data_IF_950782358706
#
_entry.id   IF_950782358706
#
_cell.length_a   1.000
_cell.length_b   1.000
_cell.length_c   1.000
_cell.angle_alpha   90.00
_cell.angle_beta   90.00
_cell.angle_gamma   90.00
#
_symmetry.space_group_name_H-M   'P 1'
#
loop_
_entity.id
_entity.type
_entity.pdbx_description
1 polymer ?
#
# COMPACT_ATOMS: atom_id res chain seq x y z
N UNK A 1 13.22 -28.39 6.46
CA UNK A 1 13.33 -27.06 7.56
C UNK A 1 11.75 -26.64 7.59
N UNK A 2 11.19 -26.18 8.61
CA UNK A 2 9.90 -26.06 9.04
C UNK A 2 10.22 -24.44 8.89
N UNK A 3 8.76 -23.62 8.13
CA UNK A 3 8.49 -22.70 7.69
C UNK A 3 8.39 -21.38 9.29
N UNK A 4 8.59 -22.38 10.39
CA UNK A 4 8.50 -21.52 11.78
C UNK A 4 10.09 -22.06 12.46
N UNK A 5 11.05 -21.75 13.14
CA UNK A 5 11.65 -22.52 13.63
C UNK A 5 11.22 -22.08 15.20
N UNK A 6 12.27 -22.83 15.96
CA UNK A 6 11.15 -23.36 17.16
C UNK A 6 12.07 -23.86 18.06
N UNK A 7 12.66 -23.79 19.96
CA UNK A 7 13.66 -24.09 20.45
C UNK A 7 12.71 -24.41 22.00
N UNK A 8 13.01 -25.17 22.03
CA UNK A 8 12.96 -26.40 24.09
C UNK A 8 13.34 -25.19 24.84
N UNK A 9 12.22 -24.53 25.93
CA UNK A 9 13.05 -23.52 26.60
C UNK A 9 13.16 -24.19 28.04
N UNK A 10 13.65 -23.40 28.99
CA UNK A 10 14.49 -24.44 30.19
C UNK A 10 13.23 -24.55 31.07
N UNK A 11 11.75 -25.23 30.80
CA UNK A 11 10.52 -25.64 31.36
C UNK A 11 10.42 -27.23 30.28
N UNK A 12 11.30 -27.04 29.44
CA UNK A 12 11.21 -28.48 28.46
C UNK A 12 10.07 -28.58 27.42
N UNK A 13 9.50 -26.80 27.20
CA UNK A 13 8.53 -26.55 26.23
C UNK A 13 9.17 -26.07 25.52
N UNK A 14 8.45 -26.48 23.96
CA UNK A 14 8.72 -26.42 22.39
C UNK A 14 7.99 -24.98 22.07
N UNK A 15 8.75 -24.08 21.71
CA UNK A 15 8.24 -22.67 21.47
C UNK A 15 8.93 -22.35 20.14
N UNK A 16 7.96 -21.25 19.60
CA UNK A 16 8.73 -20.75 18.08
C UNK A 16 9.27 -19.79 18.94
N UNK A 17 10.10 -19.48 17.85
CA UNK A 17 11.28 -18.50 18.21
C UNK A 17 11.44 -17.55 16.86
N UNK A 18 11.41 -17.28 15.57
CA UNK A 18 11.41 -17.17 14.75
C UNK A 18 10.22 -17.23 13.50
N UNK A 19 10.26 -16.69 12.33
CA UNK A 19 10.18 -17.46 11.01
C UNK A 19 11.77 -18.08 10.41
N UNK A 20 11.31 -19.10 9.28
CA UNK A 20 12.42 -19.16 8.45
C UNK A 20 12.92 -18.31 7.56
N UNK A 21 14.52 -17.68 7.83
CA UNK A 21 15.11 -16.95 7.34
C UNK A 21 14.77 -17.08 5.47
N UNK A 22 14.76 -18.59 5.12
CA UNK A 22 14.29 -18.60 3.71
C UNK A 22 12.66 -18.32 3.35
N UNK A 23 12.29 -17.64 3.77
CA UNK A 23 11.06 -17.19 4.01
C UNK A 23 11.06 -15.58 3.36
N UNK A 24 12.26 -14.95 3.32
CA UNK A 24 12.80 -13.65 3.13
C UNK A 24 13.29 -14.01 2.04
N UNK A 25 13.70 -15.11 1.46
CA UNK A 25 14.45 -14.72 0.26
C UNK A 25 13.60 -15.54 -0.97
N UNK A 26 12.54 -16.40 -0.25
CA UNK A 26 11.37 -16.95 -1.04
C UNK A 26 10.67 -15.53 -1.67
N UNK A 27 9.77 -14.41 -0.51
CA UNK A 27 9.23 -13.20 -0.67
C UNK A 27 10.21 -12.49 -1.97
N UNK A 28 11.54 -12.20 -1.60
CA UNK A 28 12.31 -11.43 -2.31
C UNK A 28 12.36 -11.88 -3.85
N UNK A 29 13.10 -12.95 -4.03
CA UNK A 29 13.47 -13.91 -5.09
C UNK A 29 12.29 -13.96 -5.61
N UNK A 30 11.28 -15.30 -5.55
CA UNK A 30 9.59 -15.38 -5.90
C UNK A 30 8.82 -13.62 -6.32
N UNK A 31 8.75 -13.18 -5.23
CA UNK A 31 8.46 -11.41 -6.17
C UNK A 31 8.92 -10.79 -7.30
N UNK A 32 10.33 -11.03 -7.29
CA UNK A 32 11.35 -10.88 -8.67
C UNK A 32 11.05 -11.13 -9.67
N UNK A 33 10.92 -12.70 -9.38
CA UNK A 33 10.36 -13.69 -10.76
C UNK A 33 9.26 -13.55 -11.44
N UNK A 34 7.57 -13.07 -10.03
CA UNK A 34 6.50 -12.44 -10.59
C UNK A 34 6.86 -11.14 -11.57
N UNK A 35 7.48 -10.49 -10.79
CA UNK A 35 7.43 -9.12 -11.56
C UNK A 35 8.16 -9.38 -13.24
N UNK A 36 9.36 -9.93 -12.78
CA UNK A 36 9.69 -9.83 -14.54
C UNK A 36 8.77 -11.04 -15.38
N UNK A 37 8.33 -11.94 -14.83
CA UNK A 37 7.21 -12.72 -15.75
C UNK A 37 6.32 -11.76 -16.26
N UNK A 38 5.86 -11.10 -15.19
CA UNK A 38 4.38 -10.18 -15.78
C UNK A 38 5.00 -9.04 -16.79
N UNK A 39 5.97 -8.58 -16.23
CA UNK A 39 6.83 -7.33 -17.34
C UNK A 39 6.71 -8.42 -18.99
N UNK A 40 7.08 -9.24 -19.28
CA UNK A 40 7.20 -10.13 -20.30
C UNK A 40 6.17 -10.32 -20.73
N UNK A 41 4.87 -10.78 -19.97
CA UNK A 41 3.76 -11.49 -20.51
C UNK A 41 3.25 -10.34 -21.34
N UNK A 42 3.40 -9.13 -20.35
CA UNK A 42 3.11 -7.51 -20.89
C UNK A 42 3.47 -7.13 -22.08
N UNK A 43 4.98 -7.11 -22.06
CA UNK A 43 5.41 -6.94 -23.45
C UNK A 43 4.70 -7.86 -24.24
N UNK A 44 4.28 -9.34 -24.62
CA UNK A 44 4.30 -9.76 -25.65
C UNK A 44 2.61 -9.53 -25.45
N UNK A 45 1.56 -8.96 -25.09
CA UNK A 45 0.59 -9.34 -24.71
C UNK A 45 -0.41 -8.05 -24.89
N UNK A 46 0.30 -6.88 -24.59
CA UNK A 46 -0.35 -5.67 -24.76
C UNK A 46 -0.80 -5.50 -25.69
N UNK A 47 -2.17 -5.42 -26.20
CA UNK A 47 -2.59 -4.63 -27.11
C UNK A 47 -2.40 -3.00 -27.01
N UNK A 48 -2.14 -2.31 -27.70
CA UNK A 48 -2.01 -0.44 -27.47
C UNK A 48 -3.58 -0.21 -28.06
N UNK A 49 -4.26 -0.04 -26.91
CA UNK A 49 -5.70 0.19 -26.94
C UNK A 49 -5.98 1.68 -27.58
N UNK A 50 -6.09 1.98 -28.46
CA UNK A 50 -6.14 3.69 -28.73
C UNK A 50 -7.18 3.47 -28.72
N UNK A 51 -8.13 4.18 -27.47
CA UNK A 51 -9.25 4.90 -27.38
C UNK A 51 -9.32 6.20 -27.54
N UNK A 52 -10.24 5.85 -28.89
CA UNK A 52 -10.46 7.77 -29.10
C UNK A 52 -11.75 7.67 -28.88
N UNK A 53 -11.97 7.91 -27.37
CA UNK A 53 -13.58 8.09 -26.86
C UNK A 53 -13.83 9.50 -26.82
N UNK A 54 -14.63 9.74 -28.01
CA UNK A 54 -15.49 11.08 -27.99
C UNK A 54 -16.50 10.98 -26.79
N UNK A 55 -15.88 11.88 -25.91
CA UNK A 55 -16.73 12.39 -24.52
C UNK A 55 -17.93 13.16 -25.27
N UNK A 56 -19.04 13.62 -24.49
CA UNK A 56 -19.52 14.68 -24.55
C UNK A 56 -19.26 15.88 -24.16
N UNK A 57 -19.41 16.88 -25.32
CA UNK A 57 -18.84 18.22 -25.13
C UNK A 57 -19.45 18.88 -23.97
N UNK A 58 -20.11 18.72 -23.33
CA UNK A 58 -21.06 19.05 -22.04
C UNK A 58 -20.21 18.79 -20.73
N UNK A 59 -19.67 17.97 -20.77
CA UNK A 59 -18.84 16.67 -19.96
C UNK A 59 -16.90 17.44 -19.80
N UNK A 60 -16.89 17.39 -21.34
CA UNK A 60 -15.51 18.09 -21.04
C UNK A 60 -15.62 19.15 -20.77
N UNK A 61 -16.34 19.91 -21.38
CA UNK A 61 -16.31 21.55 -20.72
C UNK A 61 -16.24 21.90 -19.25
N UNK A 62 -17.47 20.92 -18.45
CA UNK A 62 -17.49 20.55 -16.83
C UNK A 62 -16.16 19.97 -16.32
N UNK A 63 -15.34 19.72 -17.14
CA UNK A 63 -14.33 18.93 -16.35
C UNK A 63 -13.29 20.22 -16.27
N UNK A 64 -12.33 20.48 -15.51
CA UNK A 64 -10.73 21.41 -15.45
C UNK A 64 -10.23 20.49 -15.95
N UNK A 65 -9.14 20.92 -16.69
CA UNK A 65 -8.13 20.81 -17.85
C UNK A 65 -6.96 19.71 -16.43
N UNK A 66 -6.85 20.25 -15.72
CA UNK A 66 -6.01 19.26 -14.58
C UNK A 66 -7.35 19.00 -13.30
N UNK A 67 -7.46 17.25 -13.21
CA UNK A 67 -8.51 17.28 -12.04
C UNK A 67 -7.50 16.86 -10.85
N UNK A 68 -7.89 17.74 -9.69
CA UNK A 68 -7.80 17.36 -8.39
C UNK A 68 -7.81 15.72 -8.00
N UNK A 69 -6.65 15.32 -7.57
CA UNK A 69 -6.51 13.66 -6.88
C UNK A 69 -6.70 13.59 -5.81
N UNK A 70 -5.07 14.43 -5.30
CA UNK A 70 -4.60 14.26 -3.98
C UNK A 70 -4.19 15.84 -3.51
N UNK A 71 -4.81 15.73 -2.11
CA UNK A 71 -4.26 17.36 -1.36
C UNK A 71 -3.07 16.91 -0.96
N UNK A 72 -2.45 17.85 -0.41
CA UNK A 72 -0.87 17.91 -0.07
C UNK A 72 -0.99 17.67 1.12
N UNK A 73 -1.37 17.53 2.12
CA UNK A 73 -1.44 16.39 3.09
C UNK A 73 -1.28 15.45 2.68
N UNK A 74 -2.20 14.61 2.34
CA UNK A 74 -2.49 12.62 1.79
C UNK A 74 -0.83 13.04 0.50
N UNK A 75 -0.31 13.67 -0.12
CA UNK A 75 0.91 13.34 -0.07
C UNK A 75 1.96 13.52 0.45
N UNK A 76 1.85 14.38 1.76
CA UNK A 76 2.97 14.39 2.45
C UNK A 76 3.15 13.07 3.62
N UNK A 77 1.96 12.90 4.19
CA UNK A 77 2.14 11.83 4.77
C UNK A 77 1.91 10.48 4.08
N UNK A 78 1.74 10.15 2.70
CA UNK A 78 2.38 8.89 1.86
C UNK A 78 4.10 8.97 2.13
N UNK A 79 4.93 10.34 1.50
CA UNK A 79 5.98 10.05 1.73
C UNK A 79 6.80 9.94 2.75
N UNK A 80 6.06 10.56 3.75
CA UNK A 80 6.95 10.22 5.51
C UNK A 80 6.41 8.54 5.71
N UNK A 81 5.14 8.37 5.48
CA UNK A 81 4.85 6.29 5.56
C UNK A 81 6.04 5.94 4.68
N UNK A 82 6.06 6.44 3.77
CA UNK A 82 7.17 5.71 2.38
C UNK A 82 8.49 5.31 3.13
N UNK A 83 9.12 6.79 3.57
CA UNK A 83 10.86 7.08 4.15
C UNK A 83 10.42 6.06 5.18
N UNK A 84 9.77 5.71 6.33
CA UNK A 84 9.50 4.75 7.47
C UNK A 84 9.58 3.39 7.19
N UNK A 85 8.83 3.26 5.84
CA UNK A 85 9.11 1.88 5.77
C UNK A 85 9.88 1.57 4.66
N UNK A 86 10.91 2.29 4.28
CA UNK A 86 11.95 1.82 3.41
C UNK A 86 12.58 1.61 4.38
N UNK A 87 12.81 2.47 5.64
CA UNK A 87 14.04 2.77 7.18
C UNK A 87 13.81 1.10 7.88
N UNK A 88 13.14 0.55 7.64
CA UNK A 88 11.99 -0.14 8.39
C UNK A 88 12.40 -1.55 7.89
N UNK A 89 12.41 -1.69 6.39
CA UNK A 89 13.30 -2.84 5.40
C UNK A 89 14.35 -2.87 5.35
N UNK A 90 15.19 -1.47 5.30
CA UNK A 90 16.61 -1.72 5.41
C UNK A 90 17.31 -2.40 6.68
N UNK A 91 16.43 -1.71 7.93
CA UNK A 91 17.12 -2.39 9.07
C UNK A 91 16.65 -3.63 9.13
N UNK A 92 15.68 -3.81 8.48
CA UNK A 92 15.30 -5.21 9.13
C UNK A 92 16.19 -6.28 8.32
N UNK A 93 16.94 -5.83 6.85
CA UNK A 93 17.13 -6.76 6.22
C UNK A 93 18.82 -6.83 6.19
N UNK A 94 19.20 -5.60 5.79
CA UNK A 94 20.66 -5.60 6.33
C UNK A 94 21.73 -6.09 7.38
N UNK A 95 20.79 -6.65 8.50
CA UNK A 95 21.78 -7.44 9.18
C UNK A 95 21.73 -8.51 9.13
N UNK A 96 20.74 -9.11 8.36
CA UNK A 96 20.92 -10.44 7.73
C UNK A 96 21.54 -10.94 6.86
N UNK A 97 21.77 -9.95 5.79
CA UNK A 97 23.29 -10.06 5.23
C UNK A 97 24.55 -9.73 5.57
N UNK A 98 24.38 -9.59 7.02
CA UNK A 98 25.80 -9.06 7.42
C UNK A 98 26.70 -7.71 8.03
N UNK A 99 25.71 -7.19 7.30
CA UNK A 99 25.99 -5.24 7.82
C UNK A 99 25.94 -5.52 9.20
N UNK A 100 26.20 -5.06 10.20
CA UNK A 100 26.34 -4.83 11.69
C UNK A 100 26.23 -2.56 12.04
N UNK A 101 25.30 -2.70 12.60
CA UNK A 101 24.76 -1.13 12.76
C UNK A 101 24.05 -1.06 13.75
N UNK A 102 23.68 -0.36 14.47
CA UNK A 102 22.57 -0.29 15.75
C UNK A 102 21.29 -0.39 15.31
N UNK A 103 21.06 -1.33 14.40
CA UNK A 103 19.51 -1.47 13.70
C UNK A 103 18.31 -1.80 14.33
N UNK A 104 18.66 -2.18 15.58
CA UNK A 104 17.29 -2.40 16.50
C UNK A 104 16.75 -0.88 16.82
N UNK A 105 17.58 0.68 17.25
CA UNK A 105 17.23 1.52 17.11
C UNK A 105 16.69 2.36 16.28
N UNK A 106 17.19 2.34 15.23
CA UNK A 106 16.95 2.67 14.03
C UNK A 106 15.43 2.41 13.77
N UNK A 107 15.21 0.64 13.77
CA UNK A 107 13.84 0.32 13.08
C UNK A 107 13.06 0.38 14.21
N UNK A 108 13.26 0.80 15.57
CA UNK A 108 11.94 1.07 16.14
C UNK A 108 11.68 2.48 16.71
N UNK A 109 12.40 3.47 16.03
CA UNK A 109 12.12 4.64 16.03
C UNK A 109 11.05 4.80 14.46
N UNK A 110 11.83 4.50 13.55
CA UNK A 110 11.04 4.49 11.91
C UNK A 110 9.86 3.85 12.44
N UNK A 111 9.96 2.95 13.21
CA UNK A 111 8.50 2.14 13.57
C UNK A 111 7.40 3.21 14.37
N UNK A 112 7.96 3.42 15.40
CA UNK A 112 6.87 4.70 15.84
C UNK A 112 6.74 6.17 14.84
N UNK A 113 7.39 6.15 13.64
CA UNK A 113 7.28 7.04 12.50
C UNK A 113 6.38 7.07 12.05
N UNK A 114 6.00 5.28 11.44
CA UNK A 114 5.54 5.25 10.81
C UNK A 114 3.82 4.56 11.51
N UNK A 115 4.25 4.41 12.60
CA UNK A 115 3.04 4.18 13.72
C UNK A 115 1.97 5.36 13.67
N UNK A 116 2.59 6.65 14.13
CA UNK A 116 2.19 8.14 14.15
C UNK A 116 1.98 8.45 13.01
N UNK A 117 2.02 7.91 11.48
CA UNK A 117 2.02 8.37 10.39
C UNK A 117 0.74 7.84 10.14
N UNK A 118 0.45 6.71 10.53
CA UNK A 118 -0.25 5.29 10.49
C UNK A 118 -1.68 6.16 10.95
N UNK A 119 -1.65 6.37 12.46
CA UNK A 119 -2.39 6.75 13.43
C UNK A 119 -3.43 8.56 12.42
N UNK A 120 -2.12 9.53 12.19
CA UNK A 120 -2.66 10.32 11.46
C UNK A 120 -3.40 10.22 10.12
N UNK A 121 -3.01 9.22 9.04
CA UNK A 121 -3.59 8.76 8.36
C UNK A 121 -5.79 8.42 8.69
N UNK A 122 -5.36 7.84 9.41
CA UNK A 122 -7.09 7.34 9.90
C UNK A 122 -8.14 8.33 10.01
N UNK A 123 -7.39 8.90 11.48
CA UNK A 123 -7.74 10.51 11.52
C UNK A 123 -8.33 11.33 10.53
N UNK A 124 -7.18 11.68 9.28
CA UNK A 124 -7.26 12.77 8.30
C UNK A 124 -8.43 11.85 6.98
N UNK A 125 -8.14 10.37 7.11
CA UNK A 125 -9.38 10.09 6.01
C UNK A 125 -10.50 9.94 6.59
N UNK A 126 -10.83 9.77 7.54
CA UNK A 126 -12.27 9.80 8.75
C UNK A 126 -12.81 11.11 8.61
N UNK A 127 -11.93 11.99 8.34
CA UNK A 127 -12.80 13.18 9.24
C UNK A 127 -12.31 14.45 7.37
N UNK A 128 -11.36 14.08 7.14
CA UNK A 128 -11.23 15.31 5.78
C UNK A 128 -11.03 14.10 4.08
N UNK A 129 -11.15 13.37 3.84
CA UNK A 129 -11.22 12.66 2.92
C UNK A 129 -12.92 11.46 2.70
N UNK A 130 -12.68 11.01 1.03
CA UNK A 130 -13.81 10.19 0.88
C UNK A 130 -13.31 8.56 1.92
N UNK A 131 -13.02 8.68 3.03
CA UNK A 131 -13.07 7.34 3.62
C UNK A 131 -13.92 6.17 2.67
N UNK A 132 -14.67 5.92 2.48
CA UNK A 132 -15.73 5.09 1.61
C UNK A 132 -14.99 4.70 0.35
N UNK A 133 -14.06 5.32 -0.22
CA UNK A 133 -13.60 5.48 -1.39
C UNK A 133 -12.60 4.10 -1.45
N UNK A 134 -12.22 4.09 -1.01
CA UNK A 134 -10.96 2.60 -0.88
C UNK A 134 -10.91 1.68 -0.44
N UNK A 135 -12.74 1.54 -0.01
CA UNK A 135 -13.20 0.14 0.51
C UNK A 135 -13.62 -0.42 -1.17
N UNK A 136 -14.01 -1.55 -1.04
CA UNK A 136 -14.41 -2.37 -1.84
C UNK A 136 -15.99 -2.04 -2.03
N UNK A 137 -16.71 -2.36 -3.37
CA UNK A 137 -18.48 -2.02 -3.11
C UNK A 137 -19.08 -3.00 -4.39
N UNK A 138 -20.15 -3.07 -3.60
CA UNK A 138 -20.94 -3.59 -5.50
C UNK A 138 -20.53 -4.19 -6.27
N UNK A 139 -20.39 -2.57 -6.79
CA UNK A 139 -20.54 -2.21 -8.37
C UNK A 139 -18.34 -2.97 -8.42
N UNK A 140 -17.72 -2.89 -7.70
CA UNK A 140 -16.59 -3.23 -8.27
C UNK A 140 -16.37 -4.81 -8.06
N UNK A 141 -17.16 -5.56 -7.28
CA UNK A 141 -17.16 -6.85 -7.31
C UNK A 141 -17.78 -7.62 -8.35
N UNK A 142 -18.93 -7.08 -8.77
CA UNK A 142 -19.35 -7.22 -10.53
C UNK A 142 -18.33 -6.93 -11.07
N UNK A 143 -17.44 -5.74 -11.45
CA UNK A 143 -16.90 -5.46 -12.18
C UNK A 143 -15.85 -6.36 -12.79
N UNK A 144 -15.00 -7.25 -10.92
CA UNK A 144 -14.17 -8.09 -11.06
C UNK A 144 -14.85 -9.50 -11.68
N UNK A 145 -15.77 -9.69 -11.49
CA UNK A 145 -16.48 -10.91 -11.78
C UNK A 145 -16.59 -11.01 -13.02
N UNK A 146 -16.67 -9.74 -13.97
CA UNK A 146 -17.15 -9.32 -15.42
C UNK A 146 -15.67 -9.32 -16.31
N UNK A 147 -14.84 -9.06 -15.57
CA UNK A 147 -13.06 -8.77 -16.02
C UNK A 147 -13.08 -10.23 -16.46
N UNK A 148 -12.99 -11.38 -14.81
CA UNK A 148 -12.51 -12.66 -14.87
C UNK A 148 -13.21 -13.27 -16.01
N UNK A 149 -15.23 -13.77 -15.77
CA UNK A 149 -15.78 -14.18 -17.11
C UNK A 149 -15.33 -13.99 -18.49
N UNK A 150 -14.76 -12.70 -18.60
CA UNK A 150 -14.09 -12.33 -19.78
C UNK A 150 -12.81 -12.77 -20.39
N UNK A 151 -12.25 -12.79 -19.27
CA UNK A 151 -11.01 -13.62 -19.46
C UNK A 151 -10.57 -15.21 -19.59
N UNK A 152 -11.38 -15.75 -18.99
CA UNK A 152 -11.70 -17.09 -19.34
C UNK A 152 -12.76 -17.31 -20.58
N UNK A 153 -12.92 -16.77 -21.54
CA UNK A 153 -13.57 -16.74 -22.85
C UNK A 153 -14.94 -16.96 -22.58
N UNK A 154 -15.85 -16.27 -21.05
CA UNK A 154 -16.98 -16.19 -21.19
C UNK A 154 -17.37 -14.81 -22.34
N UNK A 155 -18.53 -14.92 -22.31
CA UNK A 155 -19.71 -13.82 -22.68
C UNK A 155 -20.35 -12.77 -21.37
N UNK A 156 -19.38 -11.83 -21.14
CA UNK A 156 -20.17 -11.02 -20.25
C UNK A 156 -20.48 -9.44 -20.70
N UNK A 157 -20.73 -8.34 -20.16
CA UNK A 157 -21.03 -7.21 -20.53
C UNK A 157 -19.67 -6.61 -20.22
N UNK A 158 -19.52 -5.52 -20.79
CA UNK A 158 -17.83 -4.45 -20.36
C UNK A 158 -17.38 -4.22 -18.98
N UNK A 159 -16.87 -4.39 -18.22
CA UNK A 159 -16.44 -3.64 -17.15
C UNK A 159 -16.59 -2.12 -17.09
N UNK A 160 -17.52 -1.51 -16.33
CA UNK A 160 -16.86 0.13 -16.26
C UNK A 160 -16.10 0.59 -15.69
N UNK A 161 -16.22 1.70 -15.95
CA UNK A 161 -14.85 2.83 -15.57
C UNK A 161 -14.81 3.12 -14.41
N UNK A 162 -13.12 2.77 -13.95
CA UNK A 162 -13.15 2.96 -11.89
C UNK A 162 -13.91 3.82 -11.44
N UNK A 163 -14.62 3.63 -10.03
CA UNK A 163 -14.54 4.95 -9.47
C UNK A 163 -12.95 6.05 -9.24
N UNK A 164 -12.78 6.58 -7.52
CA UNK A 164 -11.66 6.77 -7.63
C UNK A 164 -10.28 5.90 -7.48
N UNK A 165 -10.71 5.06 -6.86
CA UNK A 165 -9.85 3.86 -6.72
C UNK A 165 -10.20 2.83 -7.56
N UNK A 166 -9.17 1.89 -8.55
CA UNK A 166 -9.72 0.61 -9.21
C UNK A 166 -9.87 -0.04 -8.12
N UNK A 167 -10.42 -1.52 -8.14
CA UNK A 167 -10.43 -2.43 -7.46
C UNK A 167 -9.26 -2.96 -6.89
N UNK A 168 -8.01 -3.25 -8.06
CA UNK A 168 -6.75 -3.69 -7.67
C UNK A 168 -6.24 -2.90 -6.57
N UNK A 169 -6.32 -1.58 -6.41
CA UNK A 169 -6.11 -0.34 -5.35
C UNK A 169 -6.64 -0.27 -3.76
N UNK A 170 -7.64 -0.91 -4.10
CA UNK A 170 -8.70 -1.72 -2.73
C UNK A 170 -8.25 -2.34 -2.22
N UNK A 171 -7.60 -3.64 -3.18
CA UNK A 171 -7.08 -5.10 -3.19
C UNK A 171 -5.75 -4.81 -2.14
N UNK A 172 -5.50 -4.18 -2.33
CA UNK A 172 -4.10 -3.76 -1.84
C UNK A 172 -3.75 -2.83 -0.81
N UNK A 173 -4.64 -2.23 -0.32
CA UNK A 173 -4.83 -1.53 1.01
C UNK A 173 -5.47 -2.40 1.41
N UNK A 174 -6.55 -3.00 1.10
CA UNK A 174 -6.97 -4.08 2.69
C UNK A 174 -5.29 -4.75 2.97
N UNK A 175 -4.84 -5.56 1.92
CA UNK A 175 -3.72 -6.16 2.49
C UNK A 175 -2.30 -5.41 3.06
N UNK A 176 -1.82 -4.01 2.52
CA UNK A 176 -1.53 -3.29 3.15
C UNK A 176 -1.88 -2.89 4.18
N UNK A 177 -2.94 -2.58 4.89
CA UNK A 177 -3.30 -2.44 5.97
C UNK A 177 -3.34 -3.97 7.22
N UNK A 178 -3.63 -4.65 6.59
CA UNK A 178 -3.78 -6.03 7.57
C UNK A 178 -2.51 -6.28 7.72
N UNK A 179 -1.05 -6.27 7.09
CA UNK A 179 0.44 -6.71 6.92
C UNK A 179 0.66 -4.85 7.77
N UNK A 180 0.62 -4.16 7.79
CA UNK A 180 1.01 -2.73 8.22
C UNK A 180 0.67 -3.06 10.01
N UNK A 181 -0.68 -3.25 9.93
CA UNK A 181 -1.32 -3.03 11.51
C UNK A 181 -0.82 -4.65 12.28
N UNK A 182 -0.95 -5.72 11.95
CA UNK A 182 0.17 -6.57 12.02
C UNK A 182 1.49 -6.52 12.43
N UNK A 183 2.24 -6.09 11.86
CA UNK A 183 3.81 -5.29 12.36
C UNK A 183 3.66 -4.36 13.39
N UNK A 184 2.47 -2.90 13.36
CA UNK A 184 2.88 -2.08 14.31
C UNK A 184 2.41 -2.79 15.82
N UNK A 185 1.26 -3.10 15.59
CA UNK A 185 0.59 -4.32 16.98
C UNK A 185 1.62 -4.88 17.72
N UNK A 186 2.55 -6.05 16.77
CA UNK A 186 3.58 -6.90 17.11
C UNK A 186 4.74 -6.17 17.32
N UNK A 187 4.93 -5.13 17.06
CA UNK A 187 6.30 -4.27 16.90
C UNK A 187 6.38 -3.11 18.19
N UNK A 188 5.27 -2.64 18.68
CA UNK A 188 5.06 -2.06 19.99
C UNK A 188 4.88 -3.38 20.91
N UNK A 189 4.65 -3.73 21.13
CA UNK A 189 4.87 -5.02 22.08
C UNK A 189 6.37 -5.39 22.21
N UNK A 190 7.01 -5.75 21.37
CA UNK A 190 8.28 -5.94 21.17
C UNK A 190 9.32 -4.91 21.75
N UNK A 191 9.04 -3.76 21.34
CA UNK A 191 9.71 -2.47 22.46
C UNK A 191 9.90 -2.90 23.79
N UNK A 192 9.37 -3.69 24.12
CA UNK A 192 9.29 -4.32 25.79
C UNK A 192 10.67 -5.45 26.13
N UNK A 193 11.03 -6.03 24.83
CA UNK A 193 12.06 -6.36 24.78
C UNK A 193 13.18 -5.88 24.92
N UNK A 194 13.21 -4.84 24.23
CA UNK A 194 14.43 -3.90 24.10
C UNK A 194 14.47 -3.09 24.76
N UNK A 195 15.57 -2.38 24.92
CA UNK A 195 15.90 -0.82 25.42
C UNK A 195 15.87 0.13 24.12
N UNK A 196 14.48 0.77 24.69
CA UNK A 196 13.85 2.44 24.59
C UNK A 196 14.23 3.20 25.26
N UNK A 197 14.43 4.61 24.85
CA UNK A 197 13.70 5.78 25.72
C UNK A 197 12.33 5.89 26.16
N UNK A 198 11.49 5.29 25.50
CA UNK A 198 10.04 5.47 25.97
C UNK A 198 9.95 4.15 26.38
N UNK A 199 9.81 3.13 26.53
CA UNK A 199 9.06 1.96 27.60
C UNK A 199 10.25 1.44 28.57
N UNK A 200 9.81 0.93 29.76
CA UNK A 200 10.81 0.03 30.45
C UNK A 200 10.87 -1.16 29.71
N UNK A 201 12.01 -2.03 29.98
CA UNK A 201 12.07 -3.27 29.24
C UNK A 201 11.99 -4.39 30.14
N UNK A 202 10.98 -5.03 29.86
CA UNK A 202 9.90 -5.81 30.56
C UNK A 202 9.99 -6.92 29.59
N UNK A 203 10.79 -7.61 29.77
CA UNK A 203 10.61 -9.46 28.80
C UNK A 203 9.77 -10.35 30.00
N UNK A 204 9.22 -10.04 30.61
CA UNK A 204 8.65 -11.02 31.31
C UNK A 204 7.15 -10.41 31.21
N UNK A 205 7.08 -9.65 30.26
CA UNK A 205 5.68 -9.09 30.24
C UNK A 205 4.65 -10.21 29.65
N UNK A 206 5.10 -10.92 28.76
CA UNK A 206 4.23 -12.42 28.41
C UNK A 206 5.30 -13.70 28.32
N UNK A 207 4.76 -14.69 28.70
CA UNK A 207 5.58 -15.95 28.57
C UNK A 207 5.87 -15.91 26.90
N UNK A 208 6.84 -17.35 27.19
CA UNK A 208 8.22 -17.31 25.56
C UNK A 208 7.03 -18.19 24.44
N UNK A 209 5.65 -19.15 24.74
CA UNK A 209 5.01 -19.07 23.72
C UNK A 209 4.79 -17.18 22.98
N UNK A 210 3.69 -16.79 24.02
CA UNK A 210 3.30 -15.32 23.28
C UNK A 210 4.56 -14.33 22.66
N UNK A 211 5.52 -14.11 22.93
CA UNK A 211 6.53 -13.82 22.59
C UNK A 211 6.94 -14.13 21.50
N UNK A 212 7.39 -15.15 21.20
CA UNK A 212 7.49 -16.55 19.92
C UNK A 212 6.37 -16.24 18.75
N UNK A 213 5.18 -16.42 19.39
CA UNK A 213 4.12 -15.97 17.68
C UNK A 213 4.45 -14.45 17.77
N UNK A 214 4.47 -13.69 18.74
CA UNK A 214 4.67 -11.75 18.11
C UNK A 214 6.15 -11.83 16.96
N UNK A 215 6.79 -12.53 17.26
CA UNK A 215 8.18 -12.59 16.89
C UNK A 215 7.94 -13.42 14.84
N UNK A 216 6.97 -14.47 15.10
CA UNK A 216 6.47 -14.96 13.84
C UNK A 216 5.42 -14.47 13.17
N UNK A 217 5.08 -13.56 14.15
CA UNK A 217 3.71 -12.84 13.10
C UNK A 217 4.41 -11.44 12.59
N UNK A 218 5.38 -10.74 13.27
CA UNK A 218 6.00 -9.37 13.21
C UNK A 218 6.72 -9.57 11.67
N UNK A 219 7.36 -11.22 11.52
CA UNK A 219 8.16 -11.44 10.58
C UNK A 219 7.39 -12.16 9.83
N UNK A 220 6.21 -12.67 9.61
CA UNK A 220 5.49 -12.96 8.30
C UNK A 220 4.73 -11.61 7.61
N UNK A 221 4.40 -10.40 8.64
CA UNK A 221 4.13 -9.21 8.42
C UNK A 221 5.11 -8.58 7.63
N UNK A 222 6.32 -8.57 7.90
CA UNK A 222 7.80 -8.06 7.15
C UNK A 222 8.15 -8.63 5.72
N UNK A 223 8.06 -9.74 5.75
CA UNK A 223 7.81 -10.72 4.73
C UNK A 223 6.74 -10.70 3.31
N UNK A 224 5.40 -10.35 3.90
CA UNK A 224 4.41 -10.04 3.13
C UNK A 224 4.25 -8.17 3.05
N UNK A 225 4.95 -7.69 3.85
CA UNK A 225 5.44 -6.17 3.45
C UNK A 225 6.50 -5.90 2.22
N UNK A 226 7.75 -7.01 1.82
CA UNK A 226 8.53 -6.75 1.30
C UNK A 226 7.67 -7.07 0.07
N UNK A 227 7.03 -8.29 -0.31
CA UNK A 227 6.34 -8.57 -1.65
C UNK A 227 5.11 -7.46 -2.08
N UNK A 228 4.51 -6.92 -0.84
CA UNK A 228 3.46 -5.57 -1.25
C UNK A 228 4.24 -4.86 -1.68
N UNK A 229 5.44 -4.30 -1.15
CA UNK A 229 5.95 -3.15 -2.01
C UNK A 229 6.54 -3.04 -3.23
N UNK A 230 7.54 -4.70 -3.38
CA UNK A 230 7.73 -4.62 -4.26
C UNK A 230 6.95 -4.50 -5.44
N UNK A 231 5.59 -5.10 -5.63
CA UNK A 231 4.47 -5.23 -6.38
C UNK A 231 4.08 -3.60 -6.42
N UNK A 232 3.93 -2.81 -5.74
CA UNK A 232 3.81 -1.30 -5.81
C UNK A 232 4.59 -0.59 -6.27
N UNK A 233 6.38 -0.96 -6.07
CA UNK A 233 6.92 0.53 -6.63
C UNK A 233 6.81 -0.42 -8.05
N UNK A 234 6.47 -1.40 -8.76
CA UNK A 234 6.26 -2.07 -10.09
C UNK A 234 5.79 -1.57 -10.80
N UNK A 235 4.27 -1.54 -10.20
CA UNK A 235 3.27 -0.86 -10.46
C UNK A 235 2.55 0.68 -10.62
N UNK A 236 3.59 0.95 -9.99
CA UNK A 236 3.53 2.62 -9.93
C UNK A 236 4.39 2.96 -11.13
N UNK A 237 5.63 2.21 -11.74
CA UNK A 237 6.36 2.89 -12.95
C UNK A 237 5.87 2.03 -14.07
N UNK A 238 5.22 1.44 -14.19
CA UNK A 238 4.76 1.28 -15.47
C UNK A 238 4.13 2.51 -16.28
N UNK A 239 4.28 2.69 -17.33
CA UNK A 239 3.90 3.40 -18.31
C UNK A 239 2.54 4.22 -17.96
N UNK A 240 1.48 2.90 -18.41
CA UNK A 240 0.50 3.06 -18.45
C UNK A 240 -0.09 3.27 -16.92
N UNK A 241 0.47 3.10 -16.22
CA UNK A 241 0.30 4.06 -14.43
C UNK A 241 0.34 5.13 -13.80
N UNK A 242 1.78 5.31 -14.89
CA UNK A 242 2.47 6.48 -14.61
C UNK A 242 1.98 7.97 -14.14
N UNK A 243 0.54 8.16 -14.94
CA UNK A 243 -0.04 9.27 -14.69
C UNK A 243 -0.46 9.15 -13.27
N UNK A 244 -1.08 8.38 -13.12
CA UNK A 244 -1.87 8.11 -11.42
C UNK A 244 -0.19 8.26 -10.38
N UNK A 245 1.47 7.52 -11.05
CA UNK A 245 2.03 8.03 -9.62
C UNK A 245 2.91 9.79 -9.73
N UNK A 246 2.76 10.46 -10.73
CA UNK A 246 2.53 11.94 -10.92
C UNK A 246 1.48 12.57 -10.05
N UNK A 247 0.66 11.76 -10.08
CA UNK A 247 -0.97 12.71 -9.13
C UNK A 247 -0.07 12.35 -7.50
N UNK A 248 0.57 11.43 -7.19
CA UNK A 248 1.40 11.49 -5.88
C UNK A 248 1.75 12.66 -5.69
N UNK A 249 2.81 13.10 -6.88
CA UNK A 249 4.01 14.46 -6.51
C UNK A 249 3.43 15.48 -6.83
N UNK A 250 2.16 15.50 -7.61
CA UNK A 250 1.56 17.08 -7.62
C UNK A 250 0.38 17.32 -7.68
N UNK A 251 -0.17 16.25 -7.31
CA UNK A 251 -1.98 16.34 -6.24
C UNK A 251 -2.47 16.47 -7.65
N UNK A 252 -2.45 16.35 -8.95
CA UNK A 252 -3.69 16.49 -9.69
C UNK A 252 -2.88 15.06 -11.26
N UNK A 253 -4.25 14.98 -12.07
CA UNK A 253 -3.94 14.42 -13.18
C UNK A 253 -4.49 14.81 -14.55
N UNK A 254 -4.23 14.62 -15.58
CA UNK A 254 -4.80 15.32 -17.04
C UNK A 254 -6.16 15.18 -17.02
N UNK A 255 -7.54 15.87 -17.64
CA UNK A 255 -8.55 15.60 -17.87
C UNK A 255 -8.80 14.05 -18.69
N UNK A 256 -8.39 14.27 -19.75
CA UNK A 256 -8.04 12.99 -20.51
C UNK A 256 -8.17 11.88 -20.07
N UNK A 257 -6.98 11.76 -19.32
CA UNK A 257 -6.88 10.77 -18.23
C UNK A 257 -8.06 9.94 -17.38
N UNK A 258 -9.06 11.12 -16.92
CA UNK A 258 -9.61 10.80 -15.54
C UNK A 258 -10.63 10.48 -16.53
N UNK A 259 -10.96 11.12 -17.67
CA UNK A 259 -12.31 10.59 -19.12
C UNK A 259 -12.34 9.18 -19.53
N UNK A 260 -10.96 9.10 -19.74
CA UNK A 260 -10.70 7.55 -19.88
C UNK A 260 -11.21 6.73 -19.46
N UNK A 261 -10.64 6.87 -17.58
CA UNK A 261 -10.24 5.55 -17.01
C UNK A 261 -11.83 5.69 -15.87
N UNK A 262 -11.84 6.76 -15.58
CA UNK A 262 -12.62 6.87 -14.25
C UNK A 262 -14.47 7.39 -14.37
N UNK A 263 -15.39 6.59 -13.93
CA UNK A 263 -17.02 7.26 -14.34
C UNK A 263 -16.79 8.20 -13.69
N UNK A 264 -17.40 9.31 -14.20
CA UNK A 264 -17.70 10.67 -13.19
C UNK A 264 -18.97 10.29 -12.20
N UNK A 265 -19.64 9.79 -12.30
CA UNK A 265 -21.06 9.20 -11.54
C UNK A 265 -20.55 9.00 -10.20
N UNK A 266 -19.45 8.34 -10.07
CA UNK A 266 -18.81 7.25 -8.80
C UNK A 266 -17.73 8.18 -8.56
N UNK A 267 -17.11 9.04 -9.50
CA UNK A 267 -15.88 10.19 -8.87
C UNK A 267 -16.32 11.22 -9.28
N UNK A 268 -17.25 12.08 -8.25
CA UNK A 268 -17.72 13.70 -9.16
C UNK A 268 -16.58 14.47 -8.33
N UNK A 269 -16.27 14.97 -9.48
CA UNK A 269 -14.73 16.03 -9.01
C UNK A 269 -15.54 16.90 -8.51
N UNK A 270 -14.96 17.77 -7.42
CA UNK A 270 -15.72 19.46 -6.86
C UNK A 270 -15.45 20.42 -7.56
N UNK A 271 -16.75 20.76 -7.57
CA UNK A 271 -16.19 21.99 -8.65
C UNK A 271 -15.82 23.26 -8.21
N UNK A 272 -14.81 23.25 -8.82
CA UNK A 272 -14.01 25.03 -8.41
C UNK A 272 -14.82 25.80 -8.62
N UNK A 273 -15.73 26.21 -7.48
CA UNK A 273 -16.54 27.54 -7.44
C UNK A 273 -15.74 28.44 -7.78
N UNK A 274 -16.24 29.29 -8.51
CA UNK A 274 -15.92 30.73 -9.37
C UNK A 274 -15.54 31.89 -8.32
N UNK A 275 -15.25 31.12 -7.12
CA UNK A 275 -15.04 32.55 -5.32
C UNK A 275 -13.98 32.77 -5.79
N UNK A 276 -13.65 33.75 -6.49
CA UNK A 276 -12.25 34.34 -6.28
C UNK A 276 -11.64 35.36 -7.07
N UNK A 277 -12.60 36.13 -7.74
CA UNK A 277 -12.00 37.65 -7.78
C UNK A 277 -12.23 37.92 -6.48
N UNK A 278 -11.18 38.32 -5.95
CA UNK A 278 -10.40 39.20 -5.25
C UNK A 278 -10.62 40.86 -6.11
N UNK A 279 -11.72 41.46 -5.94
CA UNK A 279 -11.85 42.99 -6.39
C UNK A 279 -10.26 43.72 -5.64
N UNK A 280 -9.64 44.19 -6.74
CA UNK A 280 -8.96 45.08 -6.26
C UNK A 280 -9.80 46.31 -6.43
N UNK A 281 -9.94 46.78 -5.51
CA UNK A 281 -10.57 48.13 -5.49
C UNK A 281 -9.99 48.60 -4.72
N UNK A 282 -9.34 49.91 -4.68
CA UNK A 282 -9.01 51.27 -4.68
C UNK A 282 -7.52 50.98 -3.19
#
# INVERSE_FOLDING_TARGET
>A
MGIIETATNPLGQTVPIHISFILIWVAAIGGLAFLICHAIYVAFTAKKEVHAASYPAALVAKTPERVARHSLTARAFHWIMALAMFALLITAFLPKVGYQFPWVTYHWIAGLVLTASIVFHIFHASFWMDFWSIWPDKIDLEDMKRRWLRATGKSAPAPRRFAKYPMENKMYHMAIVAAGLSAILTGIFMMFRVRTGIFPRNPYLFGDMTWGLMYVLHGLAGVGLIALIMAHIYFALRPEKFVITKSMVFGSMPREYYLEHHDPERWTIPQVSSVGKVANGD
#
